data_IF_735498701289
#
_entry.id   IF_735498701289
#
_cell.length_a   1.000
_cell.length_b   1.000
_cell.length_c   1.000
_cell.angle_alpha   90.00
_cell.angle_beta   90.00
_cell.angle_gamma   90.00
#
_symmetry.space_group_name_H-M   'P 1'
#
loop_
_entity.id
_entity.type
_entity.pdbx_description
1 polymer ?
#
# COMPACT_ATOMS: atom_id res chain seq x y z
N UNK A 1 -4.81 -21.51 14.90
CA UNK A 1 -4.98 -20.32 13.67
C UNK A 1 -5.69 -19.29 14.49
N UNK A 2 -6.98 -19.66 14.74
CA UNK A 2 -7.81 -19.13 15.42
C UNK A 2 -7.69 -18.40 16.86
N UNK A 3 -6.78 -18.95 17.54
CA UNK A 3 -6.35 -17.85 18.71
C UNK A 3 -5.08 -16.94 18.30
N UNK A 4 -4.12 -17.32 17.37
CA UNK A 4 -3.23 -16.23 17.03
C UNK A 4 -4.30 -15.07 16.11
N UNK A 5 -4.74 -15.71 15.02
CA UNK A 5 -6.04 -14.05 14.70
C UNK A 5 -6.25 -13.30 15.77
N UNK A 6 -7.22 -14.15 16.55
CA UNK A 6 -7.35 -13.16 17.74
C UNK A 6 -6.58 -11.99 18.89
N UNK A 7 -5.19 -12.60 18.95
CA UNK A 7 -3.62 -12.26 19.53
C UNK A 7 -3.73 -10.90 18.49
N UNK A 8 -3.61 -10.86 17.29
CA UNK A 8 -3.12 -10.26 16.01
C UNK A 8 -3.90 -8.80 16.12
N UNK A 9 -5.96 -9.62 15.99
CA UNK A 9 -6.53 -8.29 16.36
C UNK A 9 -6.41 -7.69 17.29
N UNK A 10 -6.29 -8.53 18.51
CA UNK A 10 -6.25 -7.74 19.86
C UNK A 10 -4.73 -6.66 20.10
N UNK A 11 -3.74 -7.29 19.24
CA UNK A 11 -2.45 -6.63 19.50
C UNK A 11 -2.76 -5.13 18.85
N UNK A 12 -3.29 -5.05 17.46
CA UNK A 12 -3.40 -3.81 16.62
C UNK A 12 -4.63 -3.12 17.81
N UNK A 13 -5.26 -3.23 17.95
CA UNK A 13 -6.56 -2.93 18.68
C UNK A 13 -6.84 -2.46 20.28
N UNK A 14 -5.87 -3.16 21.07
CA UNK A 14 -6.07 -3.74 22.34
C UNK A 14 -4.62 -3.08 22.81
N UNK A 15 -3.89 -3.43 22.41
CA UNK A 15 -2.27 -2.73 22.64
C UNK A 15 -1.98 -1.48 22.32
N UNK A 16 -2.35 -0.85 21.73
CA UNK A 16 -2.35 0.16 20.86
C UNK A 16 -2.49 1.47 21.31
N UNK A 17 -2.17 1.70 22.36
CA UNK A 17 -2.37 3.23 23.25
C UNK A 17 -2.48 4.11 21.61
N UNK A 18 -3.42 4.95 21.58
CA UNK A 18 -3.09 6.43 20.57
C UNK A 18 -1.81 6.80 20.88
N UNK A 19 -0.89 6.49 21.65
CA UNK A 19 0.62 7.24 21.57
C UNK A 19 1.64 6.10 20.87
N UNK A 20 1.11 4.96 20.86
CA UNK A 20 2.14 4.06 20.04
C UNK A 20 1.78 4.25 18.48
N UNK A 21 0.74 4.34 17.79
CA UNK A 21 0.30 4.65 16.54
C UNK A 21 0.79 6.28 16.62
N UNK A 22 0.77 7.14 17.12
CA UNK A 22 1.05 8.13 17.10
C UNK A 22 2.39 8.70 17.06
N UNK A 23 3.71 7.52 17.82
CA UNK A 23 4.91 7.44 18.23
C UNK A 23 5.33 7.28 16.32
N UNK A 24 4.74 6.01 15.59
CA UNK A 24 5.19 6.02 14.31
C UNK A 24 4.23 6.75 13.13
N UNK A 25 3.35 7.32 13.56
CA UNK A 25 3.19 8.10 12.40
C UNK A 25 4.37 9.41 12.36
N UNK A 26 4.52 9.56 13.32
CA UNK A 26 5.22 10.88 13.55
C UNK A 26 6.82 10.33 12.80
N UNK A 27 7.30 9.12 13.83
CA UNK A 27 8.65 8.46 12.98
C UNK A 27 8.62 8.47 11.36
N UNK A 28 7.30 8.34 10.87
CA UNK A 28 7.28 8.17 9.71
C UNK A 28 7.02 9.34 8.79
N UNK A 29 6.33 10.50 9.49
CA UNK A 29 6.34 12.20 8.96
C UNK A 29 7.90 12.27 9.07
N UNK A 30 8.60 12.33 10.07
CA UNK A 30 9.70 12.25 10.06
C UNK A 30 10.65 11.89 8.87
N UNK A 31 10.93 10.90 9.00
CA UNK A 31 11.38 9.78 7.67
C UNK A 31 10.73 10.53 6.36
N UNK A 32 9.86 10.48 5.96
CA UNK A 32 9.66 11.11 4.31
C UNK A 32 9.93 13.06 5.04
N UNK A 33 10.12 13.34 5.91
CA UNK A 33 10.79 14.74 6.01
C UNK A 33 12.35 14.85 4.98
N UNK A 34 13.17 13.99 5.49
CA UNK A 34 14.39 13.53 5.00
C UNK A 34 14.87 12.79 3.97
N UNK A 35 13.91 12.49 3.57
CA UNK A 35 13.47 12.13 1.39
C UNK A 35 13.35 13.06 0.86
N UNK A 36 14.31 13.69 0.43
CA UNK A 36 14.75 14.44 -0.87
C UNK A 36 13.19 14.95 -1.47
N UNK A 37 12.61 16.31 -1.32
CA UNK A 37 11.73 16.83 -2.54
C UNK A 37 11.78 16.52 -3.47
N UNK A 38 13.39 16.43 -4.31
CA UNK A 38 13.22 16.35 -5.68
C UNK A 38 13.40 15.22 -6.18
N UNK A 39 13.17 13.63 -4.74
CA UNK A 39 12.77 12.52 -5.76
C UNK A 39 11.26 11.89 -5.57
N UNK A 40 10.73 13.09 -4.32
CA UNK A 40 9.23 13.08 -4.08
C UNK A 40 8.18 13.51 -5.49
N UNK A 41 9.09 14.53 -6.26
CA UNK A 41 8.16 14.68 -7.99
C UNK A 41 8.56 13.94 -8.97
N UNK A 42 9.57 12.89 -8.76
CA UNK A 42 9.56 12.56 -9.56
C UNK A 42 8.73 11.11 -10.44
N UNK A 43 8.51 10.60 -10.94
CA UNK A 43 7.42 9.16 -11.70
C UNK A 43 8.02 8.04 -11.71
N UNK A 44 7.91 6.95 -10.82
CA UNK A 44 8.38 5.82 -10.89
C UNK A 44 7.81 4.96 -11.03
N UNK A 45 8.12 3.99 -12.23
CA UNK A 45 7.85 3.08 -12.87
C UNK A 45 8.55 1.88 -12.65
N UNK A 46 7.98 0.27 -12.94
CA UNK A 46 8.94 -0.75 -13.16
C UNK A 46 9.42 -0.90 -11.83
N UNK A 47 10.40 -1.76 -11.60
CA UNK A 47 11.74 -2.18 -10.15
C UNK A 47 10.87 -3.50 -9.68
N UNK A 48 9.95 -3.60 -9.75
CA UNK A 48 8.99 -4.99 -9.24
C UNK A 48 8.91 -6.10 -10.12
N UNK A 49 10.18 -6.02 -11.24
CA UNK A 49 10.12 -7.03 -12.03
C UNK A 49 8.75 -7.76 -12.89
N UNK A 50 7.72 -7.32 -12.83
CA UNK A 50 6.35 -7.90 -13.37
C UNK A 50 6.01 -8.55 -12.52
N UNK A 51 6.08 -8.36 -11.10
CA UNK A 51 5.99 -9.57 -10.39
C UNK A 51 4.69 -8.26 -8.68
N UNK A 52 3.57 -8.65 -8.73
CA UNK A 52 2.78 -8.13 -7.63
C UNK A 52 3.61 -8.67 -6.14
N UNK A 53 3.21 -7.86 -5.20
CA UNK A 53 3.22 -8.57 -3.67
C UNK A 53 3.13 -9.91 -3.63
N UNK A 54 3.40 -10.90 -3.11
CA UNK A 54 2.67 -11.96 -2.40
C UNK A 54 2.65 -11.89 -0.89
N UNK A 55 1.73 -12.68 -0.78
CA UNK A 55 1.56 -12.41 1.35
C UNK A 55 2.55 -13.12 1.83
N UNK A 56 3.46 -13.70 1.80
CA UNK A 56 4.91 -14.21 2.52
C UNK A 56 6.19 -13.28 1.95
N UNK A 57 6.32 -12.20 1.25
CA UNK A 57 7.19 -11.67 0.55
C UNK A 57 8.14 -10.52 1.96
N UNK A 58 7.18 -10.26 2.17
CA UNK A 58 7.22 -8.83 3.35
C UNK A 58 7.98 -9.82 4.46
N UNK A 59 7.54 -10.14 4.97
CA UNK A 59 7.90 -11.39 6.38
C UNK A 59 9.72 -11.77 5.66
N UNK A 60 9.56 -12.38 4.53
CA UNK A 60 10.49 -13.06 4.33
C UNK A 60 11.82 -12.29 4.17
N UNK A 61 11.52 -10.81 3.35
CA UNK A 61 12.38 -9.60 2.84
C UNK A 61 12.79 -9.52 4.64
N UNK A 62 11.96 -8.82 5.69
CA UNK A 62 11.92 -8.68 6.84
C UNK A 62 13.39 -9.30 7.44
N UNK A 63 12.92 -10.67 7.31
CA UNK A 63 13.92 -11.92 8.29
C UNK A 63 15.41 -11.75 7.90
N UNK A 64 15.33 -12.00 6.16
CA UNK A 64 16.16 -11.55 5.72
C UNK A 64 17.41 -10.06 6.04
N UNK A 65 17.19 -9.18 5.97
CA UNK A 65 17.68 -8.19 6.19
C UNK A 65 18.17 -7.88 7.71
N UNK A 66 17.04 -8.54 8.50
CA UNK A 66 16.97 -8.27 10.13
C UNK A 66 18.50 -9.65 10.78
N UNK A 67 18.41 -10.83 9.98
CA UNK A 67 19.42 -11.37 10.08
C UNK A 67 20.48 -10.92 9.63
N UNK A 68 20.99 -9.92 8.75
CA UNK A 68 22.03 -9.62 8.38
C UNK A 68 22.47 -9.22 6.97
N UNK A 69 21.54 -10.40 6.26
CA UNK A 69 21.76 -10.85 4.99
C UNK A 69 21.86 -8.93 3.69
N UNK A 70 22.17 -8.77 2.87
CA UNK A 70 21.57 -7.95 1.65
C UNK A 70 21.06 -8.66 0.76
N UNK A 71 20.48 -7.84 -0.02
CA UNK A 71 19.45 -8.48 -1.75
C UNK A 71 20.38 -8.32 -2.24
N UNK A 72 21.77 -8.04 -2.11
CA UNK A 72 22.87 -7.72 -3.39
C UNK A 72 24.27 -8.91 -3.17
N UNK A 73 23.62 -10.07 -1.82
CA UNK A 73 24.55 -10.76 -1.85
C UNK A 73 24.18 -12.06 -2.79
N UNK A 74 25.48 -12.67 -3.24
CA UNK A 74 25.51 -13.93 -3.97
C UNK A 74 24.70 -14.55 -4.08
N UNK A 75 24.48 -15.00 -2.48
CA UNK A 75 23.48 -16.26 -2.14
C UNK A 75 22.41 -16.13 -1.98
N UNK A 76 21.47 -14.93 -1.98
CA UNK A 76 20.33 -13.77 -1.79
C UNK A 76 19.57 -14.71 -2.07
N UNK A 77 19.57 -15.16 -3.43
CA UNK A 77 18.76 -16.32 -4.28
C UNK A 77 18.40 -17.32 -3.85
N UNK A 78 19.41 -18.33 -2.62
CA UNK A 78 19.26 -19.56 -2.02
C UNK A 78 18.92 -19.58 -0.69
N UNK A 79 19.41 -18.11 0.07
CA UNK A 79 18.87 -17.92 1.58
C UNK A 79 16.85 -17.18 1.79
N UNK A 80 16.62 -16.85 0.39
CA UNK A 80 15.27 -16.03 0.19
C UNK A 80 14.18 -17.56 -0.95
N UNK A 81 15.15 -18.53 -1.05
CA UNK A 81 14.65 -19.60 -1.87
C UNK A 81 13.80 -19.34 -2.82
N UNK A 82 14.02 -18.03 -3.58
CA UNK A 82 12.72 -17.18 -4.57
C UNK A 82 14.41 -17.13 -6.08
N UNK A 83 13.85 -16.92 -7.35
CA UNK A 83 14.40 -16.56 -8.46
C UNK A 83 14.94 -14.86 -8.14
N UNK A 84 16.62 -14.69 -8.79
CA UNK A 84 17.25 -13.74 -8.98
C UNK A 84 16.34 -12.32 -9.33
N UNK A 85 15.39 -12.13 -9.92
CA UNK A 85 14.09 -11.32 -10.75
C UNK A 85 13.14 -11.01 -9.10
N UNK A 86 12.85 -12.54 -8.36
CA UNK A 86 11.67 -12.09 -7.39
C UNK A 86 12.59 -12.03 -6.37
N UNK A 87 14.31 -11.83 -6.00
CA UNK A 87 14.87 -10.91 -5.21
C UNK A 87 14.63 -9.90 -5.28
N UNK A 88 14.96 -8.98 -6.45
CA UNK A 88 14.47 -7.79 -6.93
C UNK A 88 13.77 -7.29 -6.19
N UNK A 89 12.10 -8.08 -6.84
CA UNK A 89 10.88 -7.97 -6.81
C UNK A 89 10.91 -7.11 -5.21
N UNK A 90 10.97 -8.16 -4.18
CA UNK A 90 11.11 -8.37 -2.71
C UNK A 90 11.35 -7.06 -2.48
N UNK A 91 12.69 -6.60 -2.45
CA UNK A 91 13.74 -5.69 -2.44
C UNK A 91 12.97 -4.75 -2.64
N UNK A 92 12.20 -4.36 -3.67
CA UNK A 92 11.37 -3.03 -4.21
C UNK A 92 10.20 -3.27 -3.72
N UNK A 93 9.33 -3.98 -2.99
CA UNK A 93 8.13 -4.04 -2.33
C UNK A 93 8.73 -3.92 -0.65
N UNK A 94 9.36 -3.98 -0.05
CA UNK A 94 9.70 -3.81 1.06
C UNK A 94 10.00 -2.14 0.92
N UNK A 95 10.83 -1.82 0.10
CA UNK A 95 10.61 -0.25 0.07
C UNK A 95 9.47 0.69 -0.26
N UNK A 96 8.60 0.44 -1.43
CA UNK A 96 7.34 0.91 -1.78
C UNK A 96 6.45 0.86 -0.94
N UNK A 97 6.01 -0.40 0.10
CA UNK A 97 5.32 -0.58 1.63
C UNK A 97 6.36 0.50 2.89
N UNK A 98 7.40 0.92 2.34
CA UNK A 98 8.27 1.80 3.45
C UNK A 98 8.42 0.88 4.63
N UNK A 99 9.08 -0.33 4.59
CA UNK A 99 9.33 -1.54 5.60
C UNK A 99 11.19 -1.29 5.49
N UNK A 100 11.59 -0.61 4.75
CA UNK A 100 12.89 -0.59 4.55
C UNK A 100 13.34 0.60 3.90
N UNK A 101 14.18 1.23 4.39
CA UNK A 101 14.96 2.26 3.84
C UNK A 101 16.18 2.01 2.70
N UNK A 102 16.15 2.96 2.06
CA UNK A 102 16.98 2.96 0.60
C UNK A 102 18.45 1.76 1.09
N UNK A 103 18.89 1.70 1.56
CA UNK A 103 20.26 1.11 2.10
C UNK A 103 19.76 -0.59 2.91
N UNK A 104 18.25 -0.75 2.59
CA UNK A 104 17.83 -1.98 3.36
C UNK A 104 17.62 -1.96 4.34
N UNK A 105 17.72 -1.48 5.59
CA UNK A 105 17.75 -1.48 7.02
C UNK A 105 16.26 -1.62 7.19
N UNK A 106 15.31 -1.69 7.84
CA UNK A 106 14.10 -2.16 8.26
C UNK A 106 13.90 -0.82 9.05
N UNK A 107 12.60 -0.27 8.87
CA UNK A 107 12.09 0.95 9.68
C UNK A 107 11.31 0.36 10.53
N UNK A 108 11.11 1.53 11.97
CA UNK A 108 10.56 1.32 13.13
C UNK A 108 8.91 0.39 13.02
N UNK A 109 8.06 0.68 11.48
CA UNK A 109 7.32 0.43 10.65
C UNK A 109 7.42 -1.27 10.91
N UNK A 110 8.39 -1.61 10.32
CA UNK A 110 8.82 -2.92 10.05
C UNK A 110 9.06 -3.73 10.93
N UNK A 111 9.91 -3.64 12.20
CA UNK A 111 10.18 -3.92 13.51
C UNK A 111 8.57 -4.23 14.10
N UNK A 112 8.18 -2.82 14.30
CA UNK A 112 6.72 -3.23 14.71
C UNK A 112 5.60 -3.92 14.24
N UNK A 113 5.75 -4.23 13.11
CA UNK A 113 4.85 -5.37 12.31
C UNK A 113 5.37 -6.78 12.11
N UNK A 114 6.54 -7.12 11.79
CA UNK A 114 7.12 -8.18 11.27
C UNK A 114 7.64 -9.31 12.48
N UNK A 115 8.60 -8.19 13.36
CA UNK A 115 9.12 -9.15 14.46
C UNK A 115 8.43 -10.23 14.69
N UNK A 116 9.23 -11.50 15.08
CA UNK A 116 8.26 -12.41 16.01
C UNK A 116 8.12 -12.45 17.23
N UNK A 117 8.51 -12.12 17.77
CA UNK A 117 8.58 -11.57 19.53
C UNK A 117 7.42 -10.82 19.61
N UNK A 118 7.73 -9.68 18.96
CA UNK A 118 6.60 -8.60 19.57
C UNK A 118 5.90 -7.99 18.51
N UNK A 119 6.32 -8.21 17.43
CA UNK A 119 5.19 -7.73 16.21
C UNK A 119 3.95 -7.90 16.03
N UNK A 120 3.28 -6.82 15.24
CA UNK A 120 1.36 -6.64 15.48
C UNK A 120 1.08 -7.80 14.51
N UNK A 121 2.11 -7.86 13.79
CA UNK A 121 0.94 -8.82 13.10
C UNK A 121 2.27 -9.29 11.46
N UNK A 122 3.44 -10.79 12.33
CA UNK A 122 4.40 -11.15 11.52
C UNK A 122 3.82 -11.53 10.31
N UNK A 123 2.47 -11.85 10.25
CA UNK A 123 2.36 -12.91 9.01
C UNK A 123 1.30 -12.20 8.00
N UNK A 124 1.34 -10.98 8.49
CA UNK A 124 0.04 -9.72 7.52
C UNK A 124 -1.02 -10.57 7.47
N UNK A 125 -1.68 -11.32 8.32
CA UNK A 125 -2.69 -12.14 8.75
C UNK A 125 -4.21 -10.88 8.91
N UNK A 126 -3.79 -9.97 9.37
CA UNK A 126 -5.07 -9.12 9.96
C UNK A 126 -5.46 -8.05 8.59
N UNK A 127 -6.60 -7.81 8.97
CA UNK A 127 -7.04 -7.11 7.60
C UNK A 127 -6.43 -5.37 7.82
N UNK A 128 -6.50 -4.79 8.94
CA UNK A 128 -6.05 -3.80 9.39
C UNK A 128 -4.15 -3.56 8.86
N UNK A 129 -3.78 -4.38 8.86
CA UNK A 129 -2.40 -4.37 8.44
C UNK A 129 -2.43 -4.36 6.83
N UNK A 130 -3.50 -4.76 6.27
CA UNK A 130 -3.63 -4.86 4.45
C UNK A 130 -4.03 -3.10 4.40
N UNK A 131 -4.83 -3.08 5.51
CA UNK A 131 -5.13 -1.25 5.14
C UNK A 131 -4.22 -0.57 5.48
N UNK A 132 -3.21 -0.65 6.37
CA UNK A 132 -1.58 0.10 6.37
C UNK A 132 -0.99 0.18 5.44
N UNK A 133 -0.99 -1.03 5.00
CA UNK A 133 0.10 -1.06 3.77
C UNK A 133 -0.71 -0.63 2.21
N UNK A 134 -1.60 -0.85 2.57
CA UNK A 134 -1.97 -0.24 1.26
C UNK A 134 -2.10 1.41 1.16
N UNK A 135 -2.24 2.08 2.55
CA UNK A 135 -1.83 3.61 2.64
C UNK A 135 -0.72 3.87 2.29
N UNK A 136 0.31 3.22 2.83
CA UNK A 136 1.63 3.35 2.52
C UNK A 136 2.12 3.54 1.35
N UNK A 137 1.88 2.43 0.72
CA UNK A 137 1.86 2.21 -1.03
C UNK A 137 1.40 3.37 -2.10
N UNK A 138 -0.44 3.93 -1.63
CA UNK A 138 -0.54 5.12 -2.54
C UNK A 138 0.03 6.42 -1.92
N UNK A 139 0.54 6.72 -0.85
CA UNK A 139 1.20 7.60 -0.22
C UNK A 139 2.66 8.07 -0.63
N UNK A 140 3.41 6.68 -1.30
CA UNK A 140 4.98 6.69 -1.14
C UNK A 140 4.53 6.99 -2.80
N UNK A 141 5.95 7.54 -3.46
CA UNK A 141 6.35 7.98 -4.58
C UNK A 141 7.43 6.90 -5.45
N UNK A 142 7.44 5.68 -4.21
CA UNK A 142 8.09 4.56 -5.22
C UNK A 142 7.65 3.87 -6.44
N UNK A 143 6.12 3.67 -6.03
CA UNK A 143 5.43 3.36 -6.77
C UNK A 143 4.22 3.93 -7.36
N UNK A 144 4.77 5.00 -8.26
CA UNK A 144 3.70 5.76 -8.80
C UNK A 144 2.25 5.54 -9.61
N UNK A 145 2.33 4.15 -9.90
CA UNK A 145 1.21 3.65 -10.42
C UNK A 145 -0.16 3.54 -9.42
N UNK A 146 0.03 3.32 -8.26
CA UNK A 146 -1.16 3.11 -6.80
C UNK A 146 -1.27 4.77 -6.76
N UNK A 147 0.36 5.20 -6.46
CA UNK A 147 -0.63 6.72 -5.90
C UNK A 147 -1.25 7.66 -7.33
N UNK A 148 -0.78 7.39 -8.60
CA UNK A 148 -1.56 7.54 -9.76
C UNK A 148 -3.27 7.68 -10.05
N UNK A 149 -3.49 6.51 -9.73
CA UNK A 149 -4.76 5.44 -9.86
C UNK A 149 -5.67 6.10 -8.60
N UNK A 150 -5.88 6.00 -7.32
CA UNK A 150 -5.77 6.11 -6.54
C UNK A 150 -6.14 7.69 -5.79
N UNK A 151 -5.43 8.37 -6.08
CA UNK A 151 -5.60 9.91 -5.79
C UNK A 151 -5.74 10.39 -6.86
N UNK A 152 -5.33 10.28 -8.19
CA UNK A 152 -6.02 10.72 -9.19
C UNK A 152 -7.06 10.14 -10.73
N UNK A 153 -6.85 9.27 -11.20
CA UNK A 153 -7.50 8.71 -11.94
C UNK A 153 -8.95 8.14 -11.87
N UNK A 154 -8.85 7.99 -11.09
CA UNK A 154 -10.09 7.81 -10.40
C UNK A 154 -11.20 8.69 -10.11
N UNK A 155 -10.18 9.79 -9.76
CA UNK A 155 -11.25 11.25 -9.78
C UNK A 155 -11.92 11.91 -11.17
N UNK A 156 -11.47 11.50 -12.29
CA UNK A 156 -11.58 12.17 -13.13
C UNK A 156 -12.46 11.32 -14.30
N UNK A 157 -12.43 9.39 -13.44
CA UNK A 157 -12.94 8.42 -14.22
C UNK A 157 -13.35 7.48 -12.99
N UNK A 158 -14.57 7.06 -13.00
CA UNK A 158 -15.25 6.38 -12.06
C UNK A 158 -14.78 4.68 -12.51
N UNK A 159 -14.82 4.60 -14.19
CA UNK A 159 -14.45 3.75 -15.16
C UNK A 159 -13.42 3.74 -15.64
N UNK A 160 -12.14 2.94 -15.24
CA UNK A 160 -11.23 2.94 -16.36
C UNK A 160 -10.22 1.77 -16.87
N UNK A 161 -9.55 1.75 -18.12
CA UNK A 161 -8.82 0.76 -18.60
C UNK A 161 -7.28 0.97 -18.52
N UNK A 162 -6.28 -0.29 -18.84
CA UNK A 162 -4.97 0.24 -19.35
C UNK A 162 -4.87 1.34 -20.14
N UNK A 163 -6.00 1.75 -21.04
CA UNK A 163 -5.39 2.66 -22.24
C UNK A 163 -5.97 4.24 -21.44
N UNK A 164 -6.83 3.97 -20.39
CA UNK A 164 -7.36 5.26 -19.87
C UNK A 164 -6.11 5.74 -18.62
N UNK A 165 -5.56 4.76 -18.16
CA UNK A 165 -4.47 4.73 -16.96
C UNK A 165 -2.99 5.47 -17.99
N UNK A 166 -2.79 4.46 -19.20
CA UNK A 166 -1.40 5.11 -19.65
C UNK A 166 -1.46 6.24 -19.84
N UNK A 167 -2.90 7.19 -20.67
CA UNK A 167 -2.90 8.34 -21.15
C UNK A 167 -3.32 9.18 -19.89
N UNK A 168 -2.82 8.85 -18.78
CA UNK A 168 -3.50 9.91 -17.60
C UNK A 168 -1.86 9.81 -17.02
N UNK A 169 -0.83 8.70 -16.86
CA UNK A 169 0.07 8.80 -16.67
C UNK A 169 1.18 9.55 -17.85
N UNK A 170 0.65 9.42 -19.04
CA UNK A 170 1.77 10.57 -19.75
C UNK A 170 1.49 11.94 -19.23
N UNK A 171 -0.02 12.58 -19.33
CA UNK A 171 -0.35 13.72 -18.81
C UNK A 171 0.49 14.37 -17.82
N UNK A 172 0.33 13.23 -16.68
CA UNK A 172 1.29 13.60 -15.75
C UNK A 172 2.44 13.36 -15.60
N UNK A 173 3.29 13.03 -16.58
CA UNK A 173 4.53 12.75 -16.72
C UNK A 173 5.25 14.28 -17.59
N UNK A 174 4.38 14.69 -18.46
CA UNK A 174 4.25 16.38 -19.20
C UNK A 174 3.95 17.13 -17.99
N UNK A 175 3.27 17.06 -17.34
CA UNK A 175 3.09 17.93 -15.99
C UNK A 175 4.61 18.06 -15.61
N UNK A 176 5.09 17.78 -15.01
CA UNK A 176 6.28 17.39 -14.18
C UNK A 176 7.51 17.63 -15.42
N UNK A 177 7.76 17.49 -16.63
CA UNK A 177 8.73 17.65 -17.06
C UNK A 177 9.43 16.77 -17.37
N UNK A 178 8.83 15.50 -17.64
CA UNK A 178 9.30 14.11 -17.72
C UNK A 178 9.14 12.91 -18.94
N UNK A 179 9.42 12.21 -19.11
CA UNK A 179 8.80 11.19 -20.28
C UNK A 179 8.70 9.79 -19.75
N UNK A 180 7.78 9.27 -20.17
CA UNK A 180 7.30 7.56 -19.35
C UNK A 180 7.45 7.00 -20.60
N UNK A 181 8.06 5.71 -20.05
CA UNK A 181 7.95 4.58 -21.24
C UNK A 181 6.41 3.64 -21.27
N UNK A 182 5.64 3.95 -22.59
CA UNK A 182 4.56 3.25 -22.51
C UNK A 182 4.88 1.56 -21.96
N UNK A 183 5.56 1.07 -22.63
CA UNK A 183 5.33 -0.65 -22.47
C UNK A 183 5.63 -1.28 -20.64
N UNK A 184 6.45 -0.11 -20.41
CA UNK A 184 6.65 -0.21 -18.37
C UNK A 184 5.07 0.60 -17.79
N UNK A 185 4.92 1.39 -18.12
CA UNK A 185 3.53 1.70 -17.99
C UNK A 185 2.04 0.96 -18.06
N UNK A 186 2.59 0.00 -19.16
CA UNK A 186 1.29 -0.85 -19.47
C UNK A 186 1.49 -2.07 -18.38
N UNK A 187 2.87 -2.46 -18.32
CA UNK A 187 3.44 -3.45 -17.46
C UNK A 187 2.66 -3.08 -15.79
N UNK A 188 3.18 -2.29 -15.50
CA UNK A 188 2.73 -1.41 -14.13
C UNK A 188 1.48 -1.75 -13.83
N UNK A 189 0.71 -1.17 -14.62
CA UNK A 189 -0.92 -1.41 -14.75
C UNK A 189 -1.04 -3.38 -14.53
N UNK A 190 -0.61 -3.84 -15.21
CA UNK A 190 -0.67 -5.17 -14.91
C UNK A 190 -0.77 -5.37 -13.90
N UNK A 191 0.77 -5.17 -13.10
CA UNK A 191 1.12 -5.44 -11.85
C UNK A 191 -0.14 -4.74 -10.79
N UNK A 192 -0.34 -3.45 -11.04
CA UNK A 192 -1.02 -2.74 -10.43
C UNK A 192 -2.74 -4.09 -10.21
N UNK A 193 -3.10 -4.47 -10.84
CA UNK A 193 -4.38 -5.15 -11.09
C UNK A 193 -4.01 -6.58 -10.48
N UNK A 194 -3.00 -7.23 -10.63
CA UNK A 194 -3.21 -8.43 -9.99
C UNK A 194 -2.67 -7.98 -8.16
N UNK A 195 -2.01 -6.88 -7.78
CA UNK A 195 -2.45 -6.42 -6.44
C UNK A 195 -3.28 -6.84 -5.71
N UNK A 196 -4.66 -6.13 -6.31
CA UNK A 196 -5.62 -5.80 -6.13
C UNK A 196 -7.13 -6.35 -6.61
N UNK A 197 -6.58 -7.42 -7.54
CA UNK A 197 -7.78 -8.22 -8.19
C UNK A 197 -6.88 -9.61 -8.81
N UNK A 198 -8.37 -10.41 -8.23
CA UNK A 198 -7.91 -11.98 -8.55
C UNK A 198 -8.64 -12.46 -9.70
N UNK A 199 -8.64 -12.95 -10.88
CA UNK A 199 -9.44 -13.54 -11.77
C UNK A 199 -10.07 -14.97 -11.49
N UNK A 200 -10.76 -14.90 -11.63
CA UNK A 200 -11.87 -16.46 -11.26
C UNK A 200 -11.28 -17.39 -12.51
N UNK A 201 -10.39 -17.92 -12.45
CA UNK A 201 -9.72 -18.82 -13.05
C UNK A 201 -10.29 -20.22 -12.50
N UNK A 202 -11.02 -20.86 -13.15
CA UNK A 202 -11.95 -22.11 -13.23
C UNK A 202 -10.63 -23.24 -12.64
N UNK A 203 -9.03 -22.98 -13.02
CA UNK A 203 -8.08 -24.31 -12.79
C UNK A 203 -8.07 -24.92 -11.14
N UNK A 204 -8.22 -25.55 -11.01
CA UNK A 204 -8.01 -26.13 -9.81
C UNK A 204 -6.75 -26.35 -9.16
N UNK A 205 -5.39 -25.20 -9.44
CA UNK A 205 -4.74 -24.88 -8.54
C UNK A 205 -4.32 -24.01 -8.36
N UNK A 206 -5.58 -23.29 -7.21
CA UNK A 206 -5.07 -21.97 -6.25
C UNK A 206 -4.44 -22.16 -5.02
N UNK A 207 -3.00 -21.69 -6.21
CA UNK A 207 -1.87 -21.29 -5.93
C UNK A 207 -2.02 -20.22 -5.00
N UNK A 208 -2.35 -20.46 -3.65
CA UNK A 208 -2.49 -19.27 -2.58
C UNK A 208 -1.09 -18.24 -2.29
N UNK A 209 -0.38 -18.59 -2.89
CA UNK A 209 1.35 -18.30 -3.01
C UNK A 209 1.40 -16.85 -4.37
N UNK A 210 0.19 -16.81 -5.05
CA UNK A 210 0.37 -16.23 -6.39
C UNK A 210 -0.72 -15.03 -6.37
N UNK A 211 -1.26 -14.98 -4.75
CA UNK A 211 -2.14 -14.05 -5.11
C UNK A 211 -1.71 -12.92 -4.13
N UNK A 212 -1.86 -11.27 -5.04
CA UNK A 212 -1.44 -10.24 -4.62
C UNK A 212 -1.97 -9.84 -3.02
N UNK A 213 -1.22 -8.96 -2.41
CA UNK A 213 -1.22 -9.02 -1.17
C UNK A 213 -2.50 -8.40 -0.91
N UNK A 214 -2.96 -7.35 -1.53
CA UNK A 214 -4.03 -6.17 -0.77
C UNK A 214 -5.26 -6.28 -1.96
N UNK A 215 -5.56 -7.90 -1.85
CA UNK A 215 -6.56 -8.93 -3.32
C UNK A 215 -7.59 -8.50 -2.28
N UNK A 216 -7.71 -9.02 -1.02
CA UNK A 216 -8.63 -9.19 -0.02
C UNK A 216 -9.52 -7.84 1.08
N UNK A 217 -8.79 -6.49 0.31
CA UNK A 217 -9.04 -5.26 0.85
C UNK A 217 -10.72 -5.11 0.11
N UNK A 218 -11.23 -5.80 -1.57
CA UNK A 218 -12.10 -6.18 -2.48
C UNK A 218 -12.34 -4.30 -3.04
N UNK A 219 -11.19 -3.71 -2.87
CA UNK A 219 -11.06 -2.14 -3.38
C UNK A 219 -11.42 -2.32 -5.06
N UNK A 220 -11.26 -2.83 -5.81
CA UNK A 220 -11.37 -2.69 -7.57
C UNK A 220 -11.98 -3.82 -7.43
N UNK A 221 -13.17 -3.98 -8.80
CA UNK A 221 -13.61 -5.06 -9.26
C UNK A 221 -13.46 -4.84 -11.02
N UNK A 222 -13.42 -5.57 -12.10
CA UNK A 222 -13.93 -5.57 -13.61
C UNK A 222 -15.61 -5.34 -13.70
N UNK A 223 -15.92 -4.89 -14.70
CA UNK A 223 -16.61 -4.41 -15.47
C UNK A 223 -16.47 -5.46 -16.84
N UNK A 224 -17.05 -6.78 -16.72
CA UNK A 224 -17.43 -7.48 -18.04
C UNK A 224 -18.21 -6.95 -19.02
N UNK A 225 -17.94 -6.24 -20.18
CA UNK A 225 -18.86 -6.14 -21.55
C UNK A 225 -19.17 -7.21 -21.89
N UNK A 226 -20.07 -7.70 -22.63
CA UNK A 226 -20.34 -8.67 -23.55
C UNK A 226 -19.71 -8.07 -24.87
N UNK A 227 -18.24 -8.87 -25.45
CA UNK A 227 -17.45 -8.90 -26.23
C UNK A 227 -16.28 -8.16 -26.49
N UNK A 228 -15.69 -7.62 -25.17
CA UNK A 228 -14.50 -7.11 -24.95
C UNK A 228 -13.15 -7.82 -24.77
N UNK A 229 -12.26 -7.55 -25.62
CA UNK A 229 -11.19 -8.49 -25.53
C UNK A 229 -10.31 -7.84 -24.20
N UNK A 230 -9.45 -8.82 -23.75
CA UNK A 230 -8.91 -8.56 -22.61
C UNK A 230 -8.05 -7.47 -21.91
N UNK A 231 -7.69 -6.91 -23.25
CA UNK A 231 -6.76 -5.77 -23.00
C UNK A 231 -7.71 -4.30 -22.86
N UNK A 232 -9.23 -4.49 -23.09
CA UNK A 232 -10.50 -3.71 -22.82
C UNK A 232 -11.00 -3.91 -21.75
N UNK A 233 -10.64 -4.64 -20.84
CA UNK A 233 -11.33 -4.77 -19.60
C UNK A 233 -11.65 -3.59 -18.99
N UNK A 234 -12.56 -3.25 -18.39
CA UNK A 234 -12.79 -2.05 -17.65
C UNK A 234 -12.50 -2.45 -16.10
N UNK A 235 -12.25 -1.58 -14.83
CA UNK A 235 -12.15 -1.31 -13.48
C UNK A 235 -13.00 -0.62 -13.21
N UNK A 236 -13.53 -0.66 -12.31
CA UNK A 236 -14.07 0.40 -11.04
C UNK A 236 -13.31 0.08 -9.75
N UNK A 237 -12.73 1.05 -9.13
CA UNK A 237 -12.98 1.39 -7.87
C UNK A 237 -14.43 1.83 -7.18
N UNK A 238 -14.32 1.72 -6.37
CA UNK A 238 -16.17 1.90 -5.63
C UNK A 238 -15.52 2.94 -4.05
N UNK A 239 -16.64 3.59 -4.49
CA UNK A 239 -16.79 4.89 -3.36
C UNK A 239 -17.75 4.27 -2.52
N UNK A 240 -17.54 3.03 -1.87
CA UNK A 240 -18.40 2.27 -0.68
C UNK A 240 -17.70 2.41 0.91
N UNK A 241 -18.51 2.27 1.49
CA UNK A 241 -18.35 2.56 2.75
C UNK A 241 -17.35 1.16 3.42
N UNK A 242 -16.20 1.62 3.74
CA UNK A 242 -15.11 0.57 4.17
C UNK A 242 -15.25 0.23 5.71
N UNK A 243 -16.11 -0.79 6.11
CA UNK A 243 -16.40 -1.60 7.22
C UNK A 243 -15.08 -2.08 8.02
N UNK A 244 -14.34 -2.46 7.11
CA UNK A 244 -13.29 -3.48 7.69
C UNK A 244 -12.04 -2.42 7.70
N UNK A 245 -11.77 -1.59 8.05
CA UNK A 245 -11.06 -0.18 7.83
C UNK A 245 -11.34 0.24 9.19
N UNK A 246 -10.17 -0.21 10.35
CA UNK A 246 -9.52 -0.09 11.70
C UNK A 246 -9.45 1.83 12.28
N UNK A 247 -10.57 1.99 12.79
CA UNK A 247 -9.67 3.60 13.46
C UNK A 247 -8.66 3.93 13.65
N UNK A 248 -7.80 3.12 13.78
CA UNK A 248 -6.91 3.14 14.65
C UNK A 248 -5.62 3.38 13.04
N UNK A 249 -6.04 2.88 12.25
CA UNK A 249 -5.32 3.46 10.70
C UNK A 249 -5.73 4.58 10.31
N UNK A 250 -7.36 4.97 10.22
CA UNK A 250 -7.78 5.94 9.76
C UNK A 250 -6.59 7.23 10.59
N UNK A 251 -6.68 7.08 12.12
CA UNK A 251 -5.71 7.70 12.48
C UNK A 251 -4.29 8.03 12.22
N UNK A 252 -3.79 7.20 11.97
CA UNK A 252 -2.35 6.68 11.18
C UNK A 252 -2.17 7.53 10.19
N UNK A 253 -2.96 7.55 9.43
CA UNK A 253 -3.19 8.29 8.30
C UNK A 253 -3.27 9.71 8.22
N UNK A 254 -4.16 10.40 9.14
CA UNK A 254 -4.28 11.52 9.96
C UNK A 254 -3.12 12.36 10.22
N UNK A 255 -2.18 11.75 11.15
CA UNK A 255 -0.95 12.14 12.05
C UNK A 255 -0.01 11.69 11.21
N UNK A 256 0.26 10.94 10.37
CA UNK A 256 1.34 10.37 9.16
C UNK A 256 1.41 11.64 8.75
N UNK A 257 0.10 13.06 7.70
CA UNK A 257 -0.02 13.74 6.87
C UNK A 257 0.64 14.76 7.53
N UNK A 258 1.80 15.67 6.51
CA UNK A 258 2.40 16.63 6.96
C UNK A 258 1.87 17.69 7.13
N UNK A 259 0.17 17.81 5.73
CA UNK A 259 -0.27 18.92 5.92
C UNK A 259 -0.82 19.17 7.17
N UNK A 260 -1.10 18.55 7.71
CA UNK A 260 -1.84 18.66 9.37
C UNK A 260 -1.16 19.41 10.54
N UNK A 261 -1.69 20.28 11.12
CA UNK A 261 -0.81 21.15 12.41
C UNK A 261 -1.64 20.28 13.49
N UNK A 262 -1.88 21.13 14.32
CA UNK A 262 -3.27 21.04 15.18
C UNK A 262 -4.48 20.55 15.47
N UNK A 263 -4.68 20.91 13.88
CA UNK A 263 -6.18 20.51 13.93
C UNK A 263 -6.85 20.61 12.63
N UNK A 264 -7.54 19.60 12.01
CA UNK A 264 -8.09 19.42 10.14
C UNK A 264 -9.48 19.39 9.98
N UNK A 265 -9.60 20.19 8.98
CA UNK A 265 -10.40 20.59 8.88
C UNK A 265 -11.41 19.34 7.93
N UNK A 266 -12.49 18.46 8.28
CA UNK A 266 -13.19 17.62 7.52
C UNK A 266 -13.58 17.60 6.39
N UNK A 267 -14.14 19.03 5.58
CA UNK A 267 -13.98 19.32 3.95
C UNK A 267 -12.07 18.83 3.36
N UNK A 268 -11.55 19.53 4.07
CA UNK A 268 -9.65 19.30 3.81
C UNK A 268 -9.52 18.02 3.80
N UNK A 269 -10.45 16.69 4.85
CA UNK A 269 -9.71 15.86 4.36
C UNK A 269 -10.78 14.28 3.61
N UNK A 270 -11.93 15.17 3.38
CA UNK A 270 -12.39 14.49 1.74
C UNK A 270 -12.13 15.37 1.13
N UNK A 271 -11.18 16.57 0.58
CA UNK A 271 -11.16 17.34 -0.71
C UNK A 271 -9.69 17.04 -1.51
N UNK A 272 -9.24 17.71 -0.07
CA UNK A 272 -7.52 17.87 -0.70
C UNK A 272 -6.83 17.08 -1.53
N UNK A 273 -6.16 16.94 -2.94
CA UNK A 273 -5.17 15.93 -3.34
C UNK A 273 -4.50 15.30 -2.67
N UNK A 274 -3.61 15.93 -2.05
CA UNK A 274 -2.25 15.02 -0.68
C UNK A 274 -3.01 14.71 -0.13
N UNK A 275 -3.93 14.59 0.47
CA UNK A 275 -4.90 13.18 1.43
C UNK A 275 -5.78 12.47 0.97
N UNK A 276 -5.68 11.93 -0.42
CA UNK A 276 -6.27 10.92 -0.90
C UNK A 276 -6.04 9.61 -0.15
N UNK A 277 -4.49 9.24 0.53
CA UNK A 277 -4.60 8.37 1.41
C UNK A 277 -5.84 7.94 2.79
N UNK A 278 -6.01 9.05 3.06
CA UNK A 278 -6.90 9.28 3.74
C UNK A 278 -8.46 9.42 3.55
N UNK A 279 -8.47 9.98 2.47
CA UNK A 279 -10.10 9.92 1.38
C UNK A 279 -10.32 8.74 0.94
N UNK A 280 -9.33 7.15 0.82
CA UNK A 280 -9.59 6.12 0.52
C UNK A 280 -9.94 5.50 1.76
N UNK A 281 -9.38 5.88 2.41
CA UNK A 281 -9.84 5.29 3.73
C UNK A 281 -11.15 5.26 4.37
N UNK A 282 -11.92 6.64 4.43
CA UNK A 282 -12.87 6.86 4.84
C UNK A 282 -13.86 7.59 4.33
N UNK A 283 -15.09 7.54 3.13
CA UNK A 283 -16.16 8.07 2.64
C UNK A 283 -17.20 8.44 3.88
N UNK A 284 -17.27 7.56 4.50
CA UNK A 284 -18.53 7.34 5.68
C UNK A 284 -17.98 7.32 7.11
N UNK A 285 -16.77 6.68 7.18
CA UNK A 285 -16.46 6.61 8.98
C UNK A 285 -15.81 7.19 9.90
N UNK A 286 -15.31 8.83 8.61
CA UNK A 286 -14.95 9.96 9.88
C UNK A 286 -15.63 10.28 10.47
N UNK A 287 -16.74 10.88 10.36
CA UNK A 287 -18.14 11.28 12.08
C UNK A 287 -17.73 9.92 12.94
N UNK A 288 -17.90 9.28 12.63
CA UNK A 288 -17.98 7.96 14.21
C UNK A 288 -16.80 8.14 14.16
N UNK A 289 -15.56 8.21 13.93
CA UNK A 289 -14.01 7.76 14.07
C UNK A 289 -13.54 8.89 14.77
N UNK A 290 -14.08 9.76 14.32
CA UNK A 290 -13.87 11.39 15.17
C UNK A 290 -14.46 11.09 16.59
N UNK A 291 -15.36 10.68 16.46
CA UNK A 291 -16.27 10.69 17.83
C UNK A 291 -15.44 9.65 18.53
N UNK A 292 -14.89 9.20 18.37
CA UNK A 292 -13.99 7.78 18.77
C UNK A 292 -12.73 8.08 19.44
N UNK A 293 -12.00 9.39 18.66
CA UNK A 293 -10.92 9.75 18.71
C UNK A 293 -11.03 11.22 19.35
N UNK A 294 -12.00 11.96 19.32
CA UNK A 294 -12.15 13.16 20.30
C UNK A 294 -12.34 12.37 22.27
N UNK A 295 -13.14 11.18 22.33
CA UNK A 295 -13.10 10.34 23.64
C UNK A 295 -11.54 9.92 23.98
N UNK A 296 -10.78 9.59 23.38
CA UNK A 296 -9.63 9.00 23.67
C UNK A 296 -8.62 10.11 24.30
N UNK A 297 -8.53 11.32 23.12
CA UNK A 297 -8.08 12.75 23.92
C UNK A 297 -8.50 13.80 24.34
N UNK A 298 -9.69 13.03 25.09
CA UNK A 298 -10.16 13.97 26.33
C UNK A 298 -10.07 13.62 27.50
N UNK A 299 -9.16 12.49 27.73
CA UNK A 299 -8.49 11.77 29.08
C UNK A 299 -7.71 11.96 28.88
#
# INVERSE_FOLDING_TARGET
MEQRRKRSREALYLTNTPTTIAELAFADRMQIAFFDKATQNRLSFSGHESFQCRSLWLKKGYDFVNTGHSFTDEDAVVELGVGKNMVNAIRFWMKAFGLTYENDKPTPLANKLLNDIDGWDPYLEDEGTSWLLHYQLITASRASTYGLIFNGLRRDKIEFTKAHFLNYARRQAEIRGESVNDNTVKSDFDVFVRMYYRADTQTKERDEGLTGLLTDLNLMRPLRRKKEKEDDLHFVIENTEKSSLPDAILLYGILANRQFDLSVNFNTLLTEPDQAGIRELSFKSIPDSMTVLAKYYAR
#
